data_IF_638210116085
#
_entry.id   IF_638210116085
#
_cell.length_a   1.000
_cell.length_b   1.000
_cell.length_c   1.000
_cell.angle_alpha   90.00
_cell.angle_beta   90.00
_cell.angle_gamma   90.00
#
_symmetry.space_group_name_H-M   'P 1'
#
loop_
_entity.id
_entity.type
_entity.pdbx_description
1 polymer ?
#
# COMPACT_ATOMS: atom_id res chain seq x y z
N UNK A 1 -10.92 -17.87 -8.12
CA UNK A 1 -9.89 -16.47 -7.37
C UNK A 1 -9.99 -15.25 -8.28
N UNK A 2 -10.48 -14.38 -7.23
CA UNK A 2 -10.38 -12.97 -7.12
C UNK A 2 -8.99 -12.72 -7.27
N UNK A 3 -9.02 -11.50 -8.45
CA UNK A 3 -7.56 -10.99 -8.84
C UNK A 3 -8.32 -9.88 -9.35
N UNK A 4 -7.26 -8.57 -8.61
CA UNK A 4 -8.04 -6.75 -8.86
C UNK A 4 -6.82 -6.64 -10.13
N UNK A 5 -7.52 -6.49 -11.25
CA UNK A 5 -6.90 -5.94 -12.24
C UNK A 5 -6.41 -4.40 -12.59
N UNK A 6 -5.76 -3.84 -12.74
CA UNK A 6 -5.55 -2.56 -12.90
C UNK A 6 -5.69 -2.13 -14.27
N UNK A 7 -7.11 -1.05 -14.68
CA UNK A 7 -7.15 -0.94 -15.91
C UNK A 7 -6.04 -0.34 -16.91
N UNK A 8 -5.34 0.70 -16.58
CA UNK A 8 -4.18 0.77 -16.93
C UNK A 8 -3.19 1.21 -16.23
N UNK A 9 -2.07 1.15 -16.32
CA UNK A 9 -0.51 0.87 -15.69
C UNK A 9 0.64 2.23 -16.09
N UNK A 10 0.78 3.22 -15.76
CA UNK A 10 1.28 4.32 -16.35
C UNK A 10 3.36 3.69 -15.67
N UNK A 11 4.12 3.48 -16.83
CA UNK A 11 5.32 2.90 -16.75
C UNK A 11 6.03 4.27 -16.19
N UNK A 12 5.55 5.04 -15.28
CA UNK A 12 6.43 6.67 -15.25
C UNK A 12 6.15 6.85 -13.72
N UNK A 13 6.85 7.88 -13.26
CA UNK A 13 6.70 8.25 -11.53
C UNK A 13 5.42 9.20 -11.48
N UNK A 14 4.50 9.25 -10.89
CA UNK A 14 3.73 10.26 -10.81
C UNK A 14 4.23 11.65 -11.11
N UNK A 15 4.42 12.98 -11.57
CA UNK A 15 4.70 13.93 -11.63
C UNK A 15 3.92 14.96 -9.99
N UNK A 16 4.64 15.61 -9.70
CA UNK A 16 3.96 16.25 -8.31
C UNK A 16 4.04 15.51 -6.92
N UNK A 17 4.05 14.37 -7.08
CA UNK A 17 4.05 13.28 -6.10
C UNK A 17 3.45 13.80 -4.97
N UNK A 18 4.90 14.71 -4.10
CA UNK A 18 4.82 14.53 -3.00
C UNK A 18 3.36 16.13 -2.56
N UNK A 19 3.04 16.35 -3.52
CA UNK A 19 1.86 17.59 -3.41
C UNK A 19 0.17 16.14 -3.15
N UNK A 20 0.39 14.87 -3.07
CA UNK A 20 -0.17 14.01 -3.78
C UNK A 20 -0.50 13.04 -2.42
N UNK A 21 -1.76 12.53 -2.88
CA UNK A 21 -2.17 11.25 -2.02
C UNK A 21 -1.95 10.10 -2.77
N UNK A 22 -1.20 9.24 -2.16
CA UNK A 22 -1.41 7.56 -3.21
C UNK A 22 -1.42 6.31 -2.05
N UNK A 23 -1.78 5.25 -1.96
CA UNK A 23 -1.50 4.10 -1.24
C UNK A 23 -0.09 3.78 -2.37
N UNK A 24 0.57 3.11 -1.98
CA UNK A 24 2.10 2.05 -1.82
C UNK A 24 1.32 1.00 -1.89
N UNK A 25 1.72 0.12 -3.44
CA UNK A 25 2.25 -1.52 -2.94
C UNK A 25 3.47 -2.23 -3.14
N UNK A 26 4.71 -2.30 -2.26
CA UNK A 26 5.58 -2.45 -2.46
C UNK A 26 6.12 -4.19 -2.28
N UNK A 27 6.62 -4.46 -3.35
CA UNK A 27 6.87 -5.98 -3.70
C UNK A 27 5.63 -6.14 -4.47
N UNK A 28 5.23 -5.86 -5.47
CA UNK A 28 3.86 -5.64 -5.96
C UNK A 28 3.54 -7.28 -6.61
N UNK A 29 4.80 -7.99 -7.27
CA UNK A 29 5.16 -9.12 -7.40
C UNK A 29 5.19 -10.49 -6.59
N UNK A 30 4.75 -9.91 -5.28
CA UNK A 30 4.83 -10.87 -4.23
C UNK A 30 3.75 -10.91 -3.39
N UNK A 31 3.55 -12.09 -2.60
CA UNK A 31 2.12 -12.15 -2.47
C UNK A 31 2.75 -12.84 -0.60
N UNK A 32 1.66 -12.08 0.43
CA UNK A 32 1.51 -10.81 0.09
C UNK A 32 2.12 -9.61 -0.20
N UNK A 33 1.59 -8.64 -0.59
CA UNK A 33 2.48 -7.30 -0.69
C UNK A 33 2.71 -6.51 0.32
N UNK A 34 3.57 -5.27 0.59
CA UNK A 34 3.38 -4.82 1.24
C UNK A 34 3.07 -3.29 1.21
N UNK A 35 1.56 -3.10 2.14
CA UNK A 35 1.61 -1.78 1.28
C UNK A 35 1.85 -0.49 2.52
N UNK A 36 1.61 0.78 2.14
CA UNK A 36 1.93 1.99 3.00
C UNK A 36 0.87 3.24 2.77
N UNK A 37 1.20 3.90 2.68
CA UNK A 37 0.32 5.14 2.53
C UNK A 37 0.98 6.41 2.34
N UNK A 38 1.05 7.88 1.62
CA UNK A 38 1.64 9.27 1.45
C UNK A 38 0.13 10.08 1.57
N UNK A 39 1.02 11.12 2.32
CA UNK A 39 0.45 12.37 2.14
C UNK A 39 1.41 13.14 1.43
N UNK A 40 1.07 13.95 0.18
CA UNK A 40 2.37 15.14 0.22
C UNK A 40 3.78 14.42 0.53
N UNK A 41 4.30 14.75 1.45
CA UNK A 41 5.82 14.74 1.83
C UNK A 41 6.14 13.55 3.41
N UNK A 42 4.80 13.21 3.93
CA UNK A 42 4.95 12.16 4.64
C UNK A 42 4.41 11.05 3.98
N UNK A 43 4.95 9.77 4.24
CA UNK A 43 4.76 8.51 3.96
C UNK A 43 4.89 7.70 5.55
N UNK A 44 3.48 7.04 5.62
CA UNK A 44 3.23 5.90 6.86
C UNK A 44 3.26 4.62 6.23
N UNK A 45 3.44 3.58 6.90
CA UNK A 45 3.32 2.15 6.96
C UNK A 45 3.48 1.68 8.19
N UNK A 46 3.27 0.03 8.37
CA UNK A 46 3.04 -0.67 9.69
C UNK A 46 3.92 -2.36 9.09
N UNK A 47 4.88 -2.05 9.50
CA UNK A 47 5.68 -3.55 9.53
C UNK A 47 5.66 -4.24 10.49
N UNK A 48 6.02 -5.47 10.53
CA UNK A 48 6.57 -6.75 11.78
C UNK A 48 7.40 -6.22 12.43
N UNK A 49 8.43 -4.86 11.88
CA UNK A 49 9.40 -4.48 13.25
C UNK A 49 9.01 -3.56 14.05
N UNK A 50 8.20 -2.32 12.93
CA UNK A 50 7.56 -1.13 13.93
C UNK A 50 7.00 -0.15 12.88
N UNK A 51 5.90 0.35 13.40
CA UNK A 51 4.91 1.82 12.95
C UNK A 51 6.30 2.82 12.22
N UNK A 52 6.26 2.93 10.75
CA UNK A 52 7.23 4.07 10.36
C UNK A 52 6.12 4.94 9.64
N UNK A 53 7.03 6.45 10.01
CA UNK A 53 6.92 7.54 9.67
C UNK A 53 8.15 8.40 8.68
N UNK A 54 7.75 8.17 7.98
CA UNK A 54 9.19 8.62 6.66
C UNK A 54 9.17 9.52 5.78
N UNK A 55 9.97 9.99 5.22
CA UNK A 55 9.38 11.04 4.17
C UNK A 55 9.23 10.62 2.98
N UNK A 56 7.89 10.45 1.89
CA UNK A 56 7.75 10.60 0.66
C UNK A 56 8.73 10.14 -0.16
N UNK A 57 9.73 11.30 -0.37
CA UNK A 57 11.14 11.40 -1.53
C UNK A 57 12.10 10.40 -0.61
N UNK A 58 12.31 9.80 0.30
CA UNK A 58 13.29 8.99 1.02
C UNK A 58 12.90 7.45 0.51
N UNK A 59 11.63 7.62 0.15
CA UNK A 59 11.20 6.32 0.13
C UNK A 59 10.99 5.79 -1.23
N UNK A 60 10.51 7.33 -2.49
CA UNK A 60 11.01 6.79 -3.56
C UNK A 60 12.11 6.59 -4.22
N UNK A 61 13.40 7.47 -3.40
CA UNK A 61 14.72 7.29 -3.74
C UNK A 61 14.92 5.41 -3.35
N UNK A 62 14.57 5.08 -2.39
CA UNK A 62 14.52 3.66 -1.93
C UNK A 62 14.32 2.92 -2.67
N UNK A 63 13.01 3.35 -3.45
CA UNK A 63 12.25 2.30 -4.62
C UNK A 63 12.80 2.22 -5.70
N UNK A 64 13.80 3.48 -6.19
CA UNK A 64 14.50 3.29 -7.09
C UNK A 64 15.71 2.86 -7.30
N UNK A 65 16.37 2.68 -6.15
CA UNK A 65 17.81 2.53 -6.18
C UNK A 65 17.70 0.97 -5.85
N UNK A 66 16.36 0.27 -5.20
CA UNK A 66 16.90 -1.28 -5.02
C UNK A 66 16.03 -1.41 -5.86
N UNK A 67 15.63 -1.40 -7.09
CA UNK A 67 14.46 -1.95 -8.29
C UNK A 67 13.50 -2.53 -7.78
N UNK A 68 12.88 -2.37 -6.67
CA UNK A 68 11.49 -3.34 -5.84
C UNK A 68 10.65 -2.50 -6.84
N UNK A 69 10.02 -3.92 -7.52
CA UNK A 69 8.84 -3.46 -7.66
C UNK A 69 7.12 -2.58 -6.81
N UNK A 70 6.83 -1.60 -7.48
CA UNK A 70 6.34 -0.60 -6.72
C UNK A 70 4.79 -0.54 -7.30
N UNK A 71 3.71 -0.79 -7.05
CA UNK A 71 2.52 0.06 -7.78
C UNK A 71 2.38 1.29 -6.42
N UNK A 72 1.80 2.54 -7.47
CA UNK A 72 1.53 3.79 -6.93
C UNK A 72 0.06 4.12 -7.18
N UNK A 73 -1.21 4.33 -6.38
CA UNK A 73 -2.44 4.60 -6.92
C UNK A 73 -2.92 5.76 -6.10
N UNK A 74 -2.69 6.94 -6.80
CA UNK A 74 -3.24 8.24 -7.07
C UNK A 74 -4.42 8.11 -6.40
N UNK A 75 -5.09 8.50 -4.90
CA UNK A 75 -6.03 8.96 -4.54
C UNK A 75 -6.65 10.06 -4.18
N UNK A 76 -7.90 10.73 -4.41
CA UNK A 76 -8.11 11.83 -3.62
C UNK A 76 -7.71 12.26 -2.27
N UNK A 77 -7.23 13.12 -1.68
CA UNK A 77 -6.78 13.70 -0.08
C UNK A 77 -7.87 13.57 0.40
N UNK A 78 -9.42 13.34 0.22
CA UNK A 78 -10.65 13.46 1.11
C UNK A 78 -11.01 12.52 1.39
N UNK A 79 -10.68 11.28 0.77
CA UNK A 79 -10.14 9.47 1.34
C UNK A 79 -9.58 9.29 2.39
N UNK A 80 -8.80 10.42 2.79
CA UNK A 80 -8.12 10.00 4.50
C UNK A 80 -9.15 11.04 5.19
N UNK A 81 -10.18 10.33 5.88
CA UNK A 81 -11.58 10.79 6.72
C UNK A 81 -10.61 11.19 7.82
N UNK A 82 -9.43 10.42 8.57
CA UNK A 82 -8.84 10.43 9.65
C UNK A 82 -7.58 10.49 9.79
N UNK A 83 -6.84 11.44 10.72
CA UNK A 83 -5.95 12.01 10.95
C UNK A 83 -4.27 11.06 10.79
N UNK A 84 -3.24 10.44 10.13
CA UNK A 84 -2.67 9.79 9.42
C UNK A 84 -1.57 9.58 10.85
N UNK A 85 -1.31 10.62 11.24
CA UNK A 85 -0.26 10.75 12.46
C UNK A 85 -0.47 10.00 13.64
N UNK A 86 -1.90 10.78 14.06
CA UNK A 86 -2.55 10.65 15.15
C UNK A 86 -3.06 8.41 15.32
N UNK A 87 -3.74 8.34 13.63
CA UNK A 87 -3.81 6.70 13.28
C UNK A 87 -2.61 5.64 13.46
N UNK A 88 -1.47 5.89 12.49
CA UNK A 88 -0.73 5.47 13.15
C UNK A 88 0.17 4.98 14.06
N UNK A 89 0.10 5.97 14.95
CA UNK A 89 1.11 6.19 16.59
C UNK A 89 -0.08 5.48 17.27
N UNK A 90 -1.37 4.82 17.10
CA UNK A 90 -1.43 3.55 18.05
C UNK A 90 -1.10 2.31 17.93
N UNK A 91 -0.24 2.26 17.03
CA UNK A 91 0.16 0.44 16.28
C UNK A 91 1.53 0.92 16.55
N UNK A 92 2.29 -0.31 17.12
CA UNK A 92 3.40 -0.48 17.44
C UNK A 92 4.37 -1.12 16.47
N UNK A 93 3.76 -2.55 15.76
CA UNK A 93 4.10 -3.30 14.25
C UNK A 93 2.97 -4.28 14.14
N UNK A 94 2.83 -4.80 13.50
CA UNK A 94 2.16 -5.69 12.45
C UNK A 94 2.87 -7.17 12.61
N UNK A 95 2.00 -7.42 14.23
CA UNK A 95 1.86 -8.18 14.82
C UNK A 95 0.56 -9.35 15.53
N UNK A 96 0.71 -10.58 15.76
CA UNK A 96 -0.75 -11.29 16.39
C UNK A 96 -2.35 -11.19 15.96
N UNK A 97 -2.36 -11.10 14.02
CA UNK A 97 -3.34 -11.11 13.66
C UNK A 97 -2.94 -9.32 13.14
N UNK A 98 -2.49 -8.54 13.50
CA UNK A 98 -2.91 -7.19 13.16
C UNK A 98 -1.65 -6.99 11.74
N UNK A 99 -2.46 -6.54 10.55
CA UNK A 99 -1.71 -6.25 9.58
C UNK A 99 -1.29 -4.96 8.89
N UNK A 100 -0.71 -4.74 8.07
CA UNK A 100 -0.08 -3.12 7.36
C UNK A 100 -1.39 -2.45 7.14
N UNK A 101 -2.50 -3.31 6.81
CA UNK A 101 -4.17 -2.58 6.17
C UNK A 101 -4.53 -2.17 7.80
N UNK A 102 -4.45 -2.47 8.22
CA UNK A 102 -5.41 -1.93 9.83
C UNK A 102 -5.12 -0.34 10.09
N UNK A 103 -4.10 0.20 9.78
CA UNK A 103 -4.25 1.58 10.22
C UNK A 103 -4.92 2.29 9.04
N UNK A 104 -4.31 1.75 7.32
CA UNK A 104 -5.15 2.18 6.23
C UNK A 104 -6.81 2.27 6.14
N UNK A 105 -7.02 1.05 6.86
CA UNK A 105 -8.88 1.20 6.79
C UNK A 105 -9.15 2.21 7.70
N UNK A 106 -8.69 1.92 9.01
CA UNK A 106 -8.87 3.17 10.00
C UNK A 106 -8.89 4.44 9.26
N UNK A 107 -7.92 5.43 8.54
CA UNK A 107 -7.48 6.35 7.87
C UNK A 107 -8.86 6.83 7.32
N UNK A 108 -8.94 5.51 6.40
CA UNK A 108 -10.08 5.49 5.52
C UNK A 108 -11.57 5.26 5.76
N UNK A 109 -11.73 5.09 6.85
CA UNK A 109 -12.82 4.32 7.85
C UNK A 109 -13.60 3.28 6.82
N UNK A 110 -12.56 2.55 6.05
CA UNK A 110 -13.31 1.50 5.68
C UNK A 110 -13.23 0.42 6.63
N UNK A 111 -13.93 -0.12 7.50
CA UNK A 111 -14.42 -1.12 8.35
C UNK A 111 -14.21 -2.41 7.91
N UNK A 112 -15.30 -2.61 6.38
CA UNK A 112 -15.77 -3.53 5.95
C UNK A 112 -14.34 -4.50 4.66
N UNK A 113 -13.02 -3.42 5.49
CA UNK A 113 -12.15 -3.99 3.82
C UNK A 113 -10.88 -5.17 4.58
N UNK A 114 -11.23 -6.68 4.48
CA UNK A 114 -10.07 -7.28 5.07
C UNK A 114 -9.06 -7.65 4.12
N UNK A 115 -8.79 -7.62 2.81
CA UNK A 115 -7.81 -7.15 2.03
C UNK A 115 -7.55 -6.45 1.20
N UNK A 116 -6.40 -6.42 0.22
CA UNK A 116 -5.93 -5.20 -0.34
C UNK A 116 -6.89 -5.61 -1.42
N UNK A 117 -7.37 -6.74 -1.79
CA UNK A 117 -8.22 -6.68 -3.31
C UNK A 117 -9.34 -6.20 -2.78
N UNK A 118 -9.79 -6.40 -1.61
CA UNK A 118 -11.27 -5.41 -0.99
C UNK A 118 -11.25 -4.34 -1.02
N UNK A 119 -10.10 -3.24 -0.88
CA UNK A 119 -9.72 -2.25 -0.92
C UNK A 119 -9.74 -1.46 -2.22
N UNK A 120 -9.12 -2.20 -3.02
CA UNK A 120 -8.82 -1.84 -4.15
C UNK A 120 -10.01 -2.07 -4.86
N UNK A 121 -11.10 -3.10 -5.18
CA UNK A 121 -12.58 -2.98 -5.61
C UNK A 121 -13.27 -1.80 -5.11
N UNK A 122 -13.23 -1.61 -3.90
CA UNK A 122 -14.16 -0.29 -3.65
C UNK A 122 -13.56 1.01 -3.81
N UNK A 123 -11.95 1.39 -3.74
CA UNK A 123 -11.66 2.39 -4.78
C UNK A 123 -11.87 2.38 -6.17
N UNK A 124 -12.31 1.53 -6.30
CA UNK A 124 -12.87 1.52 -8.05
C UNK A 124 -13.96 1.89 -8.24
N UNK A 125 -14.74 1.05 -7.73
CA UNK A 125 -16.28 1.22 -7.37
C UNK A 125 -16.73 2.67 -7.31
N UNK A 126 -15.98 3.54 -6.10
CA UNK A 126 -16.50 4.95 -6.25
C UNK A 126 -15.73 5.73 -7.31
N UNK A 127 -14.98 5.16 -7.80
CA UNK A 127 -14.26 6.32 -8.91
C UNK A 127 -13.39 7.49 -7.94
N UNK A 128 -12.82 6.04 -7.11
CA UNK A 128 -11.52 7.36 -6.20
C UNK A 128 -10.39 6.78 -6.66
N UNK A 129 -9.77 5.97 -7.53
CA UNK A 129 -8.64 5.47 -8.20
C UNK A 129 -8.42 6.47 -9.62
N UNK A 130 -7.28 7.73 -9.56
CA UNK A 130 -6.97 8.63 -10.17
C UNK A 130 -6.21 8.33 -11.49
N UNK A 131 -5.19 7.79 -10.62
CA UNK A 131 -4.10 6.92 -11.48
C UNK A 131 -3.16 6.22 -11.02
N UNK A 132 -2.84 5.12 -11.99
CA UNK A 132 -1.81 4.00 -10.86
C UNK A 132 -0.61 3.96 -11.90
N UNK A 133 0.79 4.26 -11.22
CA UNK A 133 2.15 4.44 -11.95
C UNK A 133 2.43 2.97 -11.44
N UNK A 134 3.45 2.88 -12.14
CA UNK A 134 4.33 1.12 -11.84
C UNK A 134 5.67 1.34 -11.96
N UNK A 135 6.57 0.94 -11.04
CA UNK A 135 8.01 0.98 -10.93
C UNK A 135 8.66 -0.37 -10.44
N UNK A 136 9.79 -0.51 -11.38
CA UNK A 136 10.30 -2.04 -12.01
C UNK A 136 9.37 -3.26 -11.80
N UNK A 137 8.05 -2.80 -12.21
CA UNK A 137 6.88 -4.29 -12.34
C UNK A 137 7.93 -4.82 -13.53
N UNK A 138 7.35 -6.41 -13.55
CA UNK A 138 7.64 -7.32 -14.68
C UNK A 138 6.81 -6.68 -15.77
N UNK A 139 7.62 -7.44 -16.76
CA UNK A 139 6.79 -7.64 -17.88
C UNK A 139 5.65 -8.56 -17.83
N UNK A 140 4.75 -8.09 -18.23
CA UNK A 140 2.43 -8.54 -18.44
C UNK A 140 2.24 -8.59 -16.94
N UNK A 141 2.74 -7.67 -15.73
CA UNK A 141 2.29 -7.49 -14.47
C UNK A 141 0.73 -6.23 -15.43
N UNK A 142 0.25 -6.81 -14.59
CA UNK A 142 -1.48 -6.90 -14.53
C UNK A 142 -2.32 -6.13 -13.12
N UNK A 143 -1.74 -7.03 -12.20
CA UNK A 143 -2.57 -6.69 -11.02
C UNK A 143 -2.35 -7.57 -9.73
N UNK A 144 -3.20 -7.29 -8.46
CA UNK A 144 -2.52 -7.66 -7.17
C UNK A 144 -4.05 -9.40 -7.55
N UNK A 145 -2.80 -10.18 -7.08
CA UNK A 145 -3.87 -11.61 -6.86
C UNK A 145 -4.17 -11.53 -5.52
N UNK A 146 -5.43 -12.32 -5.40
CA UNK A 146 -6.34 -12.34 -4.45
C UNK A 146 -5.55 -13.58 -3.18
N UNK A 147 -5.23 -13.29 -1.72
CA UNK A 147 -4.64 -13.85 -1.14
C UNK A 147 -4.97 -13.96 0.55
N UNK A 148 -4.53 -15.09 1.13
CA UNK A 148 -5.58 -15.57 2.22
C UNK A 148 -5.03 -14.59 3.66
N UNK A 149 -5.37 -14.40 4.79
CA UNK A 149 -5.02 -14.31 6.03
C UNK A 149 -3.61 -15.55 6.43
N UNK A 150 -4.05 -16.38 6.17
CA UNK A 150 -2.88 -17.79 6.26
C UNK A 150 -1.71 -17.00 5.22
N UNK A 151 -1.81 -16.69 4.37
CA UNK A 151 -0.43 -16.51 3.57
C UNK A 151 0.20 -15.29 4.19
N UNK A 152 -0.83 -13.96 4.33
CA UNK A 152 -0.20 -12.72 5.76
C UNK A 152 0.73 -13.15 6.38
N UNK A 153 -0.12 -14.58 7.56
CA UNK A 153 0.89 -14.67 8.72
C UNK A 153 2.15 -15.39 8.86
N UNK A 154 1.39 -16.64 7.28
CA UNK A 154 3.26 -17.11 6.83
C UNK A 154 4.08 -16.17 6.20
N UNK A 155 4.15 -15.33 5.75
CA UNK A 155 4.77 -14.06 5.08
C UNK A 155 5.01 -13.34 6.51
N UNK A 156 4.51 -12.88 7.60
CA UNK A 156 5.01 -12.33 8.61
C UNK A 156 6.13 -13.33 9.43
N UNK A 157 5.65 -14.52 9.51
CA UNK A 157 6.65 -15.84 10.09
C UNK A 157 8.48 -15.74 9.26
N UNK A 158 8.05 -16.25 7.83
CA UNK A 158 9.24 -16.16 7.39
C UNK A 158 10.06 -15.09 7.55
N UNK A 159 9.57 -13.52 7.54
CA UNK A 159 10.02 -12.47 7.68
C UNK A 159 11.20 -12.48 9.23
N UNK A 160 10.18 -13.02 9.99
CA UNK A 160 11.03 -12.68 11.58
C UNK A 160 11.67 -13.72 12.01
N UNK A 161 12.11 -14.87 11.04
CA UNK A 161 13.50 -15.83 10.87
C UNK A 161 14.34 -15.44 10.51
N UNK A 162 14.77 -14.13 9.68
CA UNK A 162 15.23 -13.73 9.04
C UNK A 162 16.62 -12.29 10.37
#
# INVERSE_FOLDING_TARGET
MSEFNFKTIYRELPEQMLRKSFIWIWNADKVPPHIGISRGKDYFSLTYRKSEHLLTASMLKKAKRSLIPLVLIEIPESVFVSDLVSVFSKYDRAAGGLTCLHPIREVMQQEGVSQLVNLLTYLESEDLILKVNGLNLPEGYRGIPDYSMEDILKRISQLNEK
#
